data_IF_736066521457
#
_entry.id   IF_736066521457
#
_cell.length_a   1.000
_cell.length_b   1.000
_cell.length_c   1.000
_cell.angle_alpha   90.00
_cell.angle_beta   90.00
_cell.angle_gamma   90.00
#
_symmetry.space_group_name_H-M   'P 1'
#
loop_
_entity.id
_entity.type
_entity.pdbx_description
1 polymer ?
#
# COMPACT_ATOMS: atom_id res chain seq x y z
N UNK A 1 -0.58 -25.81 -5.10
CA UNK A 1 -1.08 -24.66 -3.83
C UNK A 1 -1.26 -23.13 -4.23
N UNK A 2 -2.30 -22.89 -4.92
CA UNK A 2 -2.11 -21.26 -5.37
C UNK A 2 -2.46 -20.20 -4.31
N UNK A 3 -2.44 -19.26 -3.93
CA UNK A 3 -2.70 -18.26 -2.49
C UNK A 3 -4.17 -17.80 -3.69
N UNK A 4 -5.19 -18.16 -3.22
CA UNK A 4 -6.77 -17.68 -3.40
C UNK A 4 -6.11 -15.70 -4.12
N UNK A 5 -6.79 -15.63 -5.10
CA UNK A 5 -6.45 -14.24 -5.51
C UNK A 5 -7.24 -13.02 -4.78
N UNK A 6 -8.03 -13.44 -3.94
CA UNK A 6 -9.05 -12.35 -2.86
C UNK A 6 -8.10 -12.41 -1.98
N UNK A 7 -6.52 -12.82 -1.57
CA UNK A 7 -5.64 -12.58 -0.64
C UNK A 7 -4.41 -11.78 -1.02
N UNK A 8 -4.76 -10.49 -0.55
CA UNK A 8 -3.96 -9.29 -0.36
C UNK A 8 -3.28 -8.57 0.83
N UNK A 9 -2.27 -7.75 0.45
CA UNK A 9 -1.76 -6.98 1.55
C UNK A 9 -2.71 -5.91 1.24
N UNK A 10 -2.83 -5.92 3.31
CA UNK A 10 -3.98 -4.11 3.37
C UNK A 10 -3.11 -3.00 2.61
N UNK A 11 -1.53 -3.09 3.29
CA UNK A 11 -0.93 -2.01 2.34
C UNK A 11 -0.93 -1.77 0.97
N UNK A 12 -1.20 -2.43 0.19
CA UNK A 12 -1.28 -2.16 -1.70
C UNK A 12 -2.51 -1.22 -1.58
N UNK A 13 -3.58 -1.23 -0.77
CA UNK A 13 -4.55 -0.40 -1.13
C UNK A 13 -4.22 1.41 -0.72
N UNK A 14 -4.02 1.10 0.47
CA UNK A 14 -3.55 2.05 1.13
C UNK A 14 -2.59 3.33 0.39
N UNK A 15 -1.47 2.67 -0.27
CA UNK A 15 -0.20 2.65 -0.97
C UNK A 15 -1.24 3.15 -2.35
N UNK A 16 -1.72 2.08 -2.80
CA UNK A 16 -2.43 2.91 -4.30
C UNK A 16 -3.03 4.38 -4.02
N UNK A 17 -4.07 4.51 -3.25
CA UNK A 17 -4.84 5.64 -2.85
C UNK A 17 -4.08 6.72 -2.57
N UNK A 18 -2.84 6.52 -1.83
CA UNK A 18 -1.83 7.70 -1.81
C UNK A 18 -1.23 8.07 -2.80
N UNK A 19 -0.69 6.86 -3.88
CA UNK A 19 0.05 7.20 -5.22
C UNK A 19 -0.65 8.10 -5.96
N UNK A 20 -2.06 7.64 -6.12
CA UNK A 20 -3.28 8.44 -6.89
C UNK A 20 -3.49 9.63 -6.57
N UNK A 21 -3.46 9.95 -5.25
CA UNK A 21 -3.69 11.42 -4.57
C UNK A 21 -2.59 12.10 -4.57
N UNK A 22 -1.35 12.05 -4.69
CA UNK A 22 -0.18 12.39 -4.77
C UNK A 22 0.23 12.80 -7.06
N UNK A 23 -0.61 12.43 -7.61
CA UNK A 23 -0.59 12.31 -8.54
C UNK A 23 0.88 11.43 -9.53
N UNK A 24 1.38 10.89 -8.86
CA UNK A 24 2.59 9.90 -9.03
C UNK A 24 2.48 9.08 -10.80
N UNK A 25 1.44 8.28 -10.59
CA UNK A 25 0.89 7.64 -11.72
C UNK A 25 1.23 8.37 -13.41
N UNK A 26 0.59 9.89 -12.89
CA UNK A 26 -0.02 10.99 -14.21
C UNK A 26 2.62 11.34 -14.20
N UNK A 27 2.67 10.73 -13.61
CA UNK A 27 4.39 11.49 -13.58
C UNK A 27 5.65 10.39 -14.25
N UNK A 28 4.95 9.04 -14.04
CA UNK A 28 6.19 8.05 -14.17
C UNK A 28 5.78 6.97 -15.04
N UNK A 29 6.21 6.56 -15.58
CA UNK A 29 6.02 5.22 -16.91
C UNK A 29 5.23 4.06 -16.06
N UNK A 30 4.61 3.38 -16.55
CA UNK A 30 4.02 1.70 -15.40
C UNK A 30 5.31 1.19 -15.08
N UNK A 31 6.37 1.20 -16.04
CA UNK A 31 7.66 0.06 -15.29
C UNK A 31 7.87 1.35 -14.02
N UNK A 32 8.68 1.78 -13.89
CA UNK A 32 8.91 2.97 -12.68
C UNK A 32 7.98 2.05 -11.62
N UNK A 33 6.32 2.32 -12.45
CA UNK A 33 5.49 2.73 -10.91
C UNK A 33 5.05 1.41 -10.71
N UNK A 34 5.91 0.05 -11.24
CA UNK A 34 6.00 -0.89 -10.67
C UNK A 34 7.08 -1.15 -9.70
N UNK A 35 8.29 -0.93 -9.79
CA UNK A 35 9.24 -0.63 -9.20
C UNK A 35 8.96 0.09 -7.66
N UNK A 36 8.37 0.97 -7.53
CA UNK A 36 8.15 1.63 -6.65
C UNK A 36 7.15 1.35 -6.11
N UNK A 37 6.32 0.59 -6.62
CA UNK A 37 4.86 -0.32 -5.65
C UNK A 37 5.72 -1.98 -4.70
N UNK A 38 6.96 -2.27 -5.39
CA UNK A 38 7.72 -2.74 -4.92
C UNK A 38 8.63 -2.91 -3.92
N UNK A 39 9.45 -1.36 -3.99
CA UNK A 39 10.05 -1.30 -2.94
C UNK A 39 9.06 -0.48 -1.68
N UNK A 40 8.15 0.45 -1.94
CA UNK A 40 7.25 0.55 -1.02
C UNK A 40 7.07 -0.49 -0.48
N UNK A 41 6.38 -1.48 -0.99
CA UNK A 41 5.84 -2.61 0.04
C UNK A 41 6.49 -3.62 1.21
N UNK A 42 7.79 -3.66 0.60
CA UNK A 42 8.92 -4.38 1.00
C UNK A 42 9.70 -3.80 2.27
N UNK A 43 9.30 -2.45 2.50
CA UNK A 43 9.61 -1.80 3.36
C UNK A 43 8.04 -1.61 4.78
N UNK A 44 7.15 -2.50 4.26
CA UNK A 44 5.85 -2.18 4.84
C UNK A 44 6.19 -3.71 6.02
N UNK A 45 5.17 -3.62 7.11
CA UNK A 45 4.85 -5.03 7.36
C UNK A 45 4.18 -6.26 6.93
N UNK A 46 4.32 -7.38 6.71
CA UNK A 46 3.60 -7.99 5.85
C UNK A 46 2.29 -7.96 7.08
N UNK A 47 0.79 -7.66 6.41
CA UNK A 47 -0.42 -7.68 6.40
C UNK A 47 -1.90 -8.17 5.39
N UNK A 48 -1.20 -9.47 5.49
CA UNK A 48 -2.22 -9.95 4.31
C UNK A 48 -3.59 -9.77 5.23
N UNK A 49 -4.76 -9.90 4.09
CA UNK A 49 -6.30 -10.18 4.33
C UNK A 49 -6.89 -10.51 3.34
N UNK A 50 -8.06 -11.45 3.49
CA UNK A 50 -8.88 -12.00 2.54
C UNK A 50 -10.23 -10.83 1.52
N UNK A 51 -10.70 -9.81 2.97
CA UNK A 51 -11.70 -8.82 2.64
C UNK A 51 -11.38 -7.73 3.55
N UNK A 52 -11.23 -6.39 2.44
CA UNK A 52 -10.90 -5.46 3.08
C UNK A 52 -11.85 -4.56 3.68
N UNK A 53 -13.63 -4.75 3.67
CA UNK A 53 -13.98 -4.80 4.76
C UNK A 53 -14.09 -5.00 6.02
N UNK A 54 -13.49 -6.76 6.24
CA UNK A 54 -12.97 -7.26 7.82
C UNK A 54 -12.24 -5.91 8.25
N UNK A 55 -10.97 -5.65 7.31
CA UNK A 55 -10.09 -4.63 8.03
C UNK A 55 -10.98 -3.66 8.88
N UNK A 56 -11.72 -3.07 7.61
CA UNK A 56 -12.23 -1.57 7.63
C UNK A 56 -13.20 -1.41 9.20
N UNK A 57 -13.75 -2.50 9.25
CA UNK A 57 -14.38 -2.72 10.58
C UNK A 57 -13.79 -2.96 11.91
N UNK A 58 -12.18 -3.77 11.64
CA UNK A 58 -11.98 -4.18 13.25
C UNK A 58 -10.50 -2.79 13.41
N UNK A 59 -10.16 -2.00 12.47
CA UNK A 59 -9.08 -1.14 12.43
C UNK A 59 -9.27 0.09 13.11
N UNK A 60 -8.53 0.00 14.39
CA UNK A 60 -8.75 1.51 15.05
C UNK A 60 -8.61 2.59 13.73
N UNK A 61 -9.31 3.69 14.15
CA UNK A 61 -8.87 5.00 13.74
C UNK A 61 -7.57 5.50 13.89
N UNK A 62 -7.10 5.54 15.56
CA UNK A 62 -5.49 5.70 15.24
C UNK A 62 -4.32 4.42 14.73
N UNK A 63 -4.78 3.47 14.36
CA UNK A 63 -4.30 2.01 13.65
C UNK A 63 -3.85 3.06 12.25
N UNK A 64 -5.00 2.86 11.54
CA UNK A 64 -5.02 3.18 10.19
C UNK A 64 -4.33 4.97 10.09
N UNK A 65 -4.70 5.66 10.90
CA UNK A 65 -3.22 6.83 10.72
C UNK A 65 -2.11 6.33 10.26
N UNK A 66 -1.65 5.59 11.77
CA UNK A 66 0.09 5.05 11.74
C UNK A 66 0.35 4.38 10.51
N UNK A 67 -0.54 3.25 10.03
CA UNK A 67 -0.34 2.96 8.69
C UNK A 67 -0.50 3.44 7.48
N UNK A 68 -1.01 4.88 7.24
CA UNK A 68 -1.19 5.77 6.45
C UNK A 68 0.75 6.39 6.85
N UNK A 69 0.86 6.68 7.47
CA UNK A 69 1.79 7.02 7.81
C UNK A 69 3.26 6.83 7.48
N UNK A 70 3.35 5.37 7.83
CA UNK A 70 4.22 4.68 7.14
C UNK A 70 4.40 4.41 5.78
N UNK A 71 3.42 4.33 4.95
CA UNK A 71 3.05 4.33 3.29
C UNK A 71 3.67 5.35 3.05
N UNK A 72 3.51 6.59 3.86
CA UNK A 72 3.99 8.06 3.23
C UNK A 72 5.31 7.60 2.98
N UNK A 73 5.90 7.50 4.65
CA UNK A 73 7.12 7.50 4.83
C UNK A 73 7.48 6.78 3.68
N UNK A 74 7.49 5.06 3.02
CA UNK A 74 8.01 4.66 2.14
C UNK A 74 7.75 5.29 0.91
N UNK A 75 7.09 5.70 0.85
CA UNK A 75 6.71 6.26 -0.55
C UNK A 75 8.33 8.07 -0.58
N UNK A 76 7.91 8.72 -0.08
CA UNK A 76 9.15 9.11 -0.17
C UNK A 76 10.51 9.04 0.08
N UNK A 77 11.20 7.87 1.05
CA UNK A 77 12.02 6.80 0.49
C UNK A 77 11.97 6.01 -0.81
N UNK A 78 11.07 5.67 -1.85
CA UNK A 78 10.93 5.22 -2.57
C UNK A 78 11.21 6.09 -3.85
N UNK A 79 10.88 7.72 -3.80
CA UNK A 79 11.07 8.66 -5.10
C UNK A 79 12.19 9.38 -4.94
N UNK A 80 12.91 9.28 -3.52
CA UNK A 80 14.19 9.88 -3.21
C UNK A 80 15.43 9.76 -4.39
#
# INVERSE_FOLDING_TARGET
>A
MKLHDDVHNYYEKIMLDLLIERGLSAQYSDEIMADFCCTILNQLPARYIRYDVDMAFYLPQHERIQMEQRVNIAIDVAIS
#
